data_IF_777624826197
#
_entry.id   IF_777624826197
#
_cell.length_a   1.000
_cell.length_b   1.000
_cell.length_c   1.000
_cell.angle_alpha   90.00
_cell.angle_beta   90.00
_cell.angle_gamma   90.00
#
_symmetry.space_group_name_H-M   'P 1'
#
loop_
_entity.id
_entity.type
_entity.pdbx_description
1 polymer ?
#
# COMPACT_ATOMS: atom_id res chain seq x y z
N UNK A 1 0.25 27.39 -8.15
CA UNK A 1 -0.69 26.22 -7.95
C UNK A 1 -0.97 25.58 -6.66
N UNK A 2 -2.44 25.94 -6.88
CA UNK A 2 -3.53 25.88 -5.89
C UNK A 2 -2.83 24.84 -4.18
N UNK A 3 -2.25 24.83 -3.65
CA UNK A 3 -1.92 23.81 -2.27
C UNK A 3 -3.34 23.24 -2.53
N UNK A 4 -4.51 23.09 -2.72
CA UNK A 4 -5.90 22.35 -3.00
C UNK A 4 -5.52 21.28 -4.12
N UNK A 5 -5.31 21.58 -4.65
CA UNK A 5 -4.96 20.21 -6.15
C UNK A 5 -3.66 19.72 -5.55
N UNK A 6 -2.86 20.19 -4.91
CA UNK A 6 -1.72 19.14 -4.68
C UNK A 6 -2.20 18.24 -3.45
N UNK A 7 -2.88 19.03 -2.29
CA UNK A 7 -3.16 17.69 -1.30
C UNK A 7 -4.64 16.85 -1.66
N UNK A 8 -5.39 17.42 -2.72
CA UNK A 8 -6.28 16.46 -3.62
C UNK A 8 -5.51 15.24 -4.43
N UNK A 9 -4.76 15.38 -5.12
CA UNK A 9 -3.95 14.65 -5.42
C UNK A 9 -2.83 13.24 -4.98
N UNK A 10 -2.94 14.30 -3.58
CA UNK A 10 -1.71 13.28 -2.16
C UNK A 10 -2.73 12.18 -1.59
N UNK A 11 -3.64 12.80 -1.77
CA UNK A 11 -5.14 12.03 -0.65
C UNK A 11 -5.28 11.03 -1.86
N UNK A 12 -5.89 11.49 -3.02
CA UNK A 12 -6.39 10.52 -3.80
C UNK A 12 -5.07 9.73 -4.01
N UNK A 13 -3.72 9.66 -4.28
CA UNK A 13 -2.39 8.94 -4.58
C UNK A 13 -2.62 7.54 -3.12
N UNK A 14 -3.12 8.55 -1.98
CA UNK A 14 -2.73 7.56 -0.58
C UNK A 14 -3.90 6.50 -0.63
N UNK A 15 -4.87 7.05 -0.74
CA UNK A 15 -6.70 5.86 -0.78
C UNK A 15 -6.10 5.08 -1.82
N UNK A 16 -5.75 5.25 -3.43
CA UNK A 16 -5.62 3.97 -4.04
C UNK A 16 -4.68 3.12 -3.66
N UNK A 17 -3.73 3.28 -3.12
CA UNK A 17 -2.53 2.54 -2.52
C UNK A 17 -2.91 1.79 -1.17
N UNK A 18 -3.41 2.18 -0.26
CA UNK A 18 -4.10 1.80 1.06
C UNK A 18 -5.72 0.60 0.16
N UNK A 19 -5.83 0.99 -0.53
CA UNK A 19 -7.30 0.07 -1.15
C UNK A 19 -6.19 -0.81 -2.23
N UNK A 20 -5.54 -0.65 -2.65
CA UNK A 20 -4.55 -1.64 -3.43
C UNK A 20 -3.65 -2.72 -2.65
N UNK A 21 -3.37 -2.30 -1.40
CA UNK A 21 -2.46 -3.01 -0.60
C UNK A 21 -3.95 -3.80 0.04
N UNK A 22 -5.00 -3.50 0.54
CA UNK A 22 -5.94 -4.30 0.82
C UNK A 22 -6.73 -5.38 -0.18
N UNK A 23 -6.18 -5.38 -1.17
CA UNK A 23 -7.18 -5.96 -2.37
C UNK A 23 -5.77 -6.97 -2.59
N UNK A 24 -4.18 -6.51 -2.42
CA UNK A 24 -3.01 -7.74 -2.55
C UNK A 24 -2.88 -8.47 -0.85
N UNK A 25 -3.52 -8.00 -0.22
CA UNK A 25 -3.29 -8.83 1.27
C UNK A 25 -4.72 -9.95 0.94
N UNK A 26 -5.96 -9.36 0.98
CA UNK A 26 -7.23 -10.17 0.55
C UNK A 26 -6.91 -11.14 -0.36
N UNK A 27 -5.90 -10.79 -1.87
CA UNK A 27 -5.98 -11.88 -2.40
C UNK A 27 -4.71 -12.82 -2.32
N UNK A 28 -3.47 -12.66 -1.54
CA UNK A 28 -2.47 -13.21 -0.89
C UNK A 28 -3.28 -14.39 -0.05
N UNK A 29 -4.50 -13.99 0.53
CA UNK A 29 -5.06 -14.72 1.68
C UNK A 29 -6.14 -15.78 0.92
N UNK A 30 -6.01 -16.13 -0.29
CA UNK A 30 -7.22 -16.93 -1.03
C UNK A 30 -7.16 -17.85 -0.21
N UNK A 31 -8.56 -18.43 0.53
CA UNK A 31 -9.27 -18.47 1.85
C UNK A 31 -8.94 -19.73 1.83
N UNK A 32 -7.84 -20.24 3.09
CA UNK A 32 -7.28 -20.72 3.86
C UNK A 32 -6.91 -22.22 3.14
N UNK A 33 -5.64 -22.63 2.85
CA UNK A 33 -5.09 -23.91 2.75
C UNK A 33 -3.65 -23.77 3.28
N UNK A 34 -3.65 -24.94 4.19
CA UNK A 34 -2.55 -24.86 5.20
C UNK A 34 -1.37 -25.73 4.57
N UNK A 35 -0.99 -25.82 3.43
CA UNK A 35 -0.11 -26.67 3.20
C UNK A 35 0.84 -25.99 2.25
N UNK A 36 0.59 -24.36 1.99
CA UNK A 36 1.53 -23.50 1.48
C UNK A 36 2.10 -22.47 2.57
N UNK A 37 1.67 -22.57 3.94
CA UNK A 37 2.26 -21.67 4.45
C UNK A 37 3.55 -20.55 4.41
N UNK A 38 4.84 -21.63 4.42
CA UNK A 38 5.89 -20.80 3.93
C UNK A 38 6.00 -19.53 3.03
N UNK A 39 5.79 -20.16 1.71
CA UNK A 39 5.38 -19.25 0.67
C UNK A 39 4.82 -17.85 0.58
N UNK A 40 3.27 -18.68 1.42
CA UNK A 40 2.43 -17.61 2.00
C UNK A 40 3.03 -16.45 2.81
N UNK A 41 3.70 -16.78 3.64
CA UNK A 41 4.44 -15.81 4.43
C UNK A 41 5.45 -15.23 3.83
N UNK A 42 6.58 -15.50 2.76
CA UNK A 42 6.91 -14.74 2.00
C UNK A 42 6.39 -13.75 1.00
N UNK A 43 5.53 -14.52 0.15
CA UNK A 43 4.13 -13.54 -0.37
C UNK A 43 4.07 -12.16 0.51
N UNK A 44 3.30 -12.58 1.68
CA UNK A 44 2.65 -11.25 2.53
C UNK A 44 3.94 -10.36 2.79
N UNK A 45 5.43 -10.83 3.29
CA UNK A 45 6.74 -10.08 3.70
C UNK A 45 6.83 -9.02 2.49
N UNK A 46 6.39 -9.55 1.30
CA UNK A 46 7.54 -8.81 -0.32
C UNK A 46 5.79 -8.09 -0.52
N UNK A 47 4.46 -7.84 0.26
CA UNK A 47 3.76 -7.33 0.12
C UNK A 47 3.58 -6.08 1.49
N UNK A 48 3.76 -6.86 2.21
CA UNK A 48 4.05 -5.49 3.43
C UNK A 48 5.70 -4.72 3.32
N UNK A 49 6.69 -5.28 2.25
CA UNK A 49 7.50 -4.32 1.57
C UNK A 49 7.15 -3.15 0.90
N UNK A 50 6.09 -3.83 -0.26
CA UNK A 50 5.95 -2.79 -1.03
C UNK A 50 5.02 -1.98 -0.61
N UNK A 51 4.04 -2.22 0.37
CA UNK A 51 2.78 -1.24 0.44
C UNK A 51 4.24 -0.55 1.49
N UNK A 52 5.09 -0.98 2.62
CA UNK A 52 5.93 0.07 3.12
C UNK A 52 6.93 1.24 2.12
N UNK A 53 7.28 0.79 0.90
CA UNK A 53 7.59 2.07 0.14
C UNK A 53 6.58 2.75 -0.26
N UNK A 54 5.32 2.25 -0.80
CA UNK A 54 4.44 3.10 -1.25
C UNK A 54 4.02 4.04 -0.06
N UNK A 55 4.15 3.33 1.11
CA UNK A 55 3.35 4.24 2.64
C UNK A 55 4.80 5.62 2.61
N UNK A 56 6.03 5.28 2.51
CA UNK A 56 7.05 6.16 2.43
C UNK A 56 6.69 7.40 1.68
N UNK A 57 6.40 6.64 -0.29
CA UNK A 57 6.37 7.48 -1.11
C UNK A 57 5.14 8.67 -0.52
N UNK A 58 4.14 8.17 -0.21
CA UNK A 58 2.89 9.28 0.18
C UNK A 58 3.02 10.18 1.39
N UNK A 59 3.91 9.39 2.37
CA UNK A 59 4.61 10.59 3.30
C UNK A 59 5.97 11.36 2.97
N UNK A 60 6.24 10.82 1.85
CA UNK A 60 7.27 11.76 1.00
C UNK A 60 6.63 12.92 0.23
N UNK A 61 5.66 12.26 -0.33
CA UNK A 61 4.69 13.38 -1.06
C UNK A 61 4.19 14.72 -0.28
N UNK A 62 3.36 14.06 0.69
CA UNK A 62 2.84 14.47 1.81
C UNK A 62 3.48 15.51 2.45
N UNK A 63 4.41 15.21 3.26
CA UNK A 63 5.54 15.67 4.07
C UNK A 63 6.31 17.21 3.13
N UNK A 64 6.47 16.70 2.08
CA UNK A 64 7.20 17.99 0.77
C UNK A 64 6.22 19.40 0.90
N UNK A 65 5.26 19.34 1.88
CA UNK A 65 4.67 20.75 1.83
C UNK A 65 4.70 21.35 2.60
N UNK A 66 5.89 21.10 3.74
CA UNK A 66 6.30 22.51 4.70
C UNK A 66 7.62 23.09 4.05
#
# INVERSE_FOLDING_TARGET
>A
MDITAKKITSYVLALLVVVVTSIALLAIWDIISLEYVVKKIMSSLLVIFAASVVTLFIFNVVVKDN
#
